data_IF_188615607877
#
_entry.id   IF_188615607877
#
_cell.length_a   1.000
_cell.length_b   1.000
_cell.length_c   1.000
_cell.angle_alpha   90.00
_cell.angle_beta   90.00
_cell.angle_gamma   90.00
#
_symmetry.space_group_name_H-M   'P 1'
#
loop_
_entity.id
_entity.type
_entity.pdbx_description
1 polymer ?
#
# COMPACT_ATOMS: atom_id res chain seq x y z
N UNK A 1 -8.53 -25.27 11.68
CA UNK A 1 -7.40 -26.35 11.61
C UNK A 1 -8.19 -27.48 12.44
N UNK A 2 -9.26 -27.69 13.05
CA UNK A 2 -9.73 -28.79 14.03
C UNK A 2 -9.51 -30.07 13.45
N UNK A 3 -10.22 -30.40 12.05
CA UNK A 3 -9.87 -31.45 11.47
C UNK A 3 -8.75 -31.91 10.81
N UNK A 4 -7.83 -30.98 11.00
CA UNK A 4 -6.51 -31.92 10.46
C UNK A 4 -5.58 -32.22 11.44
N UNK A 5 -5.03 -33.60 10.78
CA UNK A 5 -4.46 -34.72 11.71
C UNK A 5 -3.43 -34.64 11.28
N UNK A 6 -2.68 -34.44 12.59
CA UNK A 6 -0.79 -34.20 11.94
C UNK A 6 -0.61 -35.85 13.02
N UNK A 7 0.90 -36.59 12.59
CA UNK A 7 0.64 -37.50 13.01
C UNK A 7 2.51 -38.08 13.18
N UNK A 8 3.18 -38.44 13.81
CA UNK A 8 4.59 -38.86 14.23
C UNK A 8 4.87 -40.19 13.11
N UNK A 9 4.60 -39.69 12.01
CA UNK A 9 5.15 -40.97 11.06
C UNK A 9 6.15 -40.67 9.83
N UNK A 10 5.83 -39.06 9.15
CA UNK A 10 6.44 -38.60 8.19
C UNK A 10 6.20 -37.03 8.05
N UNK A 11 6.88 -36.48 7.89
CA UNK A 11 7.14 -34.92 7.58
C UNK A 11 6.36 -35.14 5.89
N UNK A 12 6.34 -35.76 5.11
CA UNK A 12 5.87 -35.54 3.67
C UNK A 12 4.76 -36.24 3.73
N UNK A 13 4.06 -36.80 4.95
CA UNK A 13 2.68 -37.60 4.89
C UNK A 13 1.93 -36.28 6.06
N UNK A 14 2.47 -35.75 6.47
CA UNK A 14 1.63 -34.33 7.16
C UNK A 14 1.30 -33.53 5.99
N UNK A 15 2.34 -32.88 5.21
CA UNK A 15 2.20 -31.88 4.16
C UNK A 15 1.46 -32.24 3.09
N UNK A 16 1.03 -33.84 2.70
CA UNK A 16 0.54 -33.98 2.45
C UNK A 16 -1.52 -34.11 2.92
N UNK A 17 -1.25 -34.30 4.01
CA UNK A 17 -2.43 -34.20 4.99
C UNK A 17 -3.14 -32.48 5.16
N UNK A 18 -2.05 -31.83 5.14
CA UNK A 18 -2.66 -30.52 5.44
C UNK A 18 -3.23 -29.64 3.88
N UNK A 19 -2.41 -30.54 2.92
CA UNK A 19 -2.80 -29.84 1.77
C UNK A 19 -4.17 -30.72 0.82
N UNK A 20 -4.03 -31.94 1.53
CA UNK A 20 -5.99 -32.32 1.37
C UNK A 20 -6.55 -31.87 2.22
N UNK A 21 -6.75 -31.38 3.50
CA UNK A 21 -7.46 -30.04 4.47
C UNK A 21 -7.71 -28.93 3.81
N UNK A 22 -6.83 -28.55 2.78
CA UNK A 22 -6.66 -26.99 2.68
C UNK A 22 -7.25 -27.02 1.39
N UNK A 23 -7.41 -27.76 0.67
CA UNK A 23 -7.92 -28.40 -0.51
C UNK A 23 -9.65 -28.31 -0.09
N UNK A 24 -10.01 -29.61 0.81
CA UNK A 24 -10.78 -29.73 1.04
C UNK A 24 -12.10 -28.13 1.57
N UNK A 25 -11.15 -27.40 2.72
CA UNK A 25 -11.60 -26.60 2.99
C UNK A 25 -12.05 -25.13 1.95
N UNK A 26 -10.90 -25.06 0.51
CA UNK A 26 -11.23 -24.33 0.03
C UNK A 26 -12.64 -24.85 -0.83
N UNK A 27 -12.72 -26.32 -1.55
CA UNK A 27 -13.81 -26.45 -2.13
C UNK A 27 -15.24 -26.20 -1.05
N UNK A 28 -14.67 -26.62 -0.04
CA UNK A 28 -16.47 -26.06 0.74
C UNK A 28 -16.68 -25.08 0.97
N UNK A 29 -16.21 -23.82 0.63
CA UNK A 29 -16.34 -22.78 0.46
C UNK A 29 -17.23 -22.38 -1.14
N UNK A 30 -16.83 -23.23 -2.11
CA UNK A 30 -17.59 -23.11 -3.02
C UNK A 30 -19.47 -22.77 -3.03
N UNK A 31 -19.54 -21.67 -3.74
CA UNK A 31 -21.19 -21.35 -3.01
C UNK A 31 -21.81 -20.70 -2.31
N UNK A 32 -20.85 -20.64 -1.73
CA UNK A 32 -21.25 -19.66 -0.21
C UNK A 32 -20.78 -18.64 0.10
N UNK A 33 -21.87 -17.71 0.86
CA UNK A 33 -20.90 -16.71 0.76
C UNK A 33 -19.67 -16.30 1.22
N UNK A 34 -18.94 -15.30 1.10
CA UNK A 34 -17.38 -14.92 1.75
C UNK A 34 -17.65 -14.71 3.16
N UNK A 35 -16.67 -15.28 3.89
CA UNK A 35 -16.69 -15.68 5.44
C UNK A 35 -15.82 -14.11 5.81
N UNK A 36 -16.42 -13.26 6.39
CA UNK A 36 -15.63 -12.37 6.70
C UNK A 36 -14.81 -12.25 8.29
N UNK A 37 -15.44 -13.34 8.69
CA UNK A 37 -13.96 -13.93 10.40
C UNK A 37 -13.08 -14.64 9.51
N UNK A 38 -12.73 -15.13 8.44
CA UNK A 38 -11.62 -15.32 7.88
C UNK A 38 -10.61 -14.22 7.62
N UNK A 39 -9.59 -14.71 8.55
CA UNK A 39 -8.25 -14.38 8.23
C UNK A 39 -7.24 -14.79 7.47
N UNK A 40 -6.69 -13.89 6.46
CA UNK A 40 -6.18 -13.93 5.41
C UNK A 40 -4.29 -14.42 5.79
N UNK A 41 -4.27 -13.36 7.35
CA UNK A 41 -2.65 -13.26 7.44
C UNK A 41 -2.83 -13.27 9.08
N UNK A 42 -1.81 -13.90 9.75
CA UNK A 42 -1.76 -14.75 10.59
C UNK A 42 -1.52 -13.15 11.88
N UNK A 43 -1.71 -13.33 12.94
CA UNK A 43 -1.48 -12.08 14.41
C UNK A 43 0.06 -11.26 14.19
N UNK A 44 1.00 -12.46 13.89
CA UNK A 44 2.25 -11.99 13.69
C UNK A 44 2.83 -11.37 12.58
N UNK A 45 2.28 -11.23 11.35
CA UNK A 45 2.55 -11.16 10.51
C UNK A 45 2.55 -9.40 10.10
N UNK A 46 4.05 -9.05 9.95
CA UNK A 46 3.58 -7.59 9.89
C UNK A 46 3.56 -6.96 8.68
N UNK A 47 2.27 -7.24 8.28
CA UNK A 47 1.05 -6.71 7.19
C UNK A 47 0.18 -6.16 7.19
N UNK A 48 -0.74 -5.23 6.00
CA UNK A 48 -2.45 -5.66 6.26
C UNK A 48 -2.64 -5.96 4.71
N UNK A 49 -3.78 -6.02 4.41
CA UNK A 49 -4.72 -6.31 3.34
C UNK A 49 -5.58 -5.40 3.21
N UNK A 50 -6.26 -5.49 2.06
CA UNK A 50 -7.60 -5.16 1.33
C UNK A 50 -7.91 -6.61 1.21
N UNK A 51 -9.33 -6.94 1.30
CA UNK A 51 -9.96 -8.16 0.70
C UNK A 51 -11.10 -8.14 -0.17
N UNK A 52 -11.45 -7.49 -1.30
CA UNK A 52 -12.23 -7.28 -2.60
C UNK A 52 -13.71 -7.94 -2.47
N UNK A 53 -13.14 -9.68 -2.29
CA UNK A 53 -14.49 -10.15 -1.81
C UNK A 53 -15.38 -9.95 -0.65
N UNK A 54 -14.93 -9.34 0.34
CA UNK A 54 -15.52 -8.95 1.26
C UNK A 54 -15.51 -7.86 1.63
N UNK A 55 -14.82 -7.16 0.45
CA UNK A 55 -14.62 -5.69 0.87
C UNK A 55 -14.03 -5.09 2.02
N UNK A 56 -13.28 -5.66 2.77
CA UNK A 56 -12.54 -5.13 4.14
C UNK A 56 -10.93 -4.98 4.35
N UNK A 57 -10.71 -4.05 5.19
CA UNK A 57 -9.32 -3.92 5.35
C UNK A 57 -8.93 -4.27 6.78
N UNK A 58 -8.27 -5.18 6.73
CA UNK A 58 -7.63 -6.38 7.72
C UNK A 58 -5.96 -5.48 8.41
N UNK A 59 -5.89 -5.17 9.77
CA UNK A 59 -4.09 -5.32 10.18
C UNK A 59 -3.97 -6.51 11.34
N UNK A 60 -3.38 -7.65 10.91
CA UNK A 60 -2.74 -8.21 11.80
C UNK A 60 -2.03 -7.81 12.98
N UNK A 61 -1.92 -7.70 14.52
CA UNK A 61 -1.76 -7.29 15.69
C UNK A 61 0.06 -6.60 15.50
N UNK A 62 0.70 -7.16 14.85
CA UNK A 62 2.07 -7.45 14.67
C UNK A 62 2.48 -6.02 13.85
N UNK A 63 1.71 -5.83 13.17
CA UNK A 63 2.28 -4.56 12.54
C UNK A 63 1.70 -3.38 13.25
N UNK A 64 0.83 -2.93 14.05
CA UNK A 64 0.23 -1.95 15.07
C UNK A 64 1.66 -2.06 16.34
N UNK A 65 2.81 -1.87 15.77
CA UNK A 65 3.96 -1.48 16.40
C UNK A 65 4.97 -0.46 15.64
N UNK A 66 6.02 -0.16 16.67
CA UNK A 66 6.72 1.01 15.49
C UNK A 66 7.94 -0.15 14.66
N UNK A 67 8.10 0.53 13.23
CA UNK A 67 8.05 1.75 12.99
C UNK A 67 6.64 2.24 12.55
N UNK A 68 5.19 1.48 12.26
CA UNK A 68 4.33 1.30 11.61
C UNK A 68 3.19 2.21 13.03
N UNK A 69 3.20 2.11 13.97
CA UNK A 69 2.32 2.85 15.34
C UNK A 69 3.23 2.79 16.20
N UNK A 70 3.51 3.94 17.21
CA UNK A 70 4.28 4.36 18.39
C UNK A 70 3.26 5.03 19.13
N UNK A 71 2.79 4.61 20.30
CA UNK A 71 2.20 5.92 21.05
C UNK A 71 2.79 6.93 22.00
N UNK A 72 4.13 6.70 21.83
CA UNK A 72 4.65 7.63 21.93
C UNK A 72 5.62 8.69 20.83
N UNK A 73 5.20 8.45 19.98
CA UNK A 73 5.57 9.47 18.65
C UNK A 73 4.50 10.57 18.61
N UNK A 74 4.69 11.29 18.02
CA UNK A 74 3.80 12.22 17.64
C UNK A 74 2.76 12.03 16.42
N UNK A 75 1.52 12.41 16.25
CA UNK A 75 0.91 11.92 16.11
C UNK A 75 0.90 12.34 14.29
N UNK A 76 1.98 13.71 14.00
CA UNK A 76 2.25 13.32 12.37
C UNK A 76 3.14 12.30 11.88
N UNK A 77 3.90 11.94 12.87
CA UNK A 77 4.34 9.69 12.25
C UNK A 77 3.97 9.58 12.22
N UNK A 78 2.78 8.77 13.64
CA UNK A 78 1.95 7.89 13.14
C UNK A 78 0.64 8.13 11.90
N UNK A 79 0.45 9.45 11.75
CA UNK A 79 -0.53 9.62 10.60
C UNK A 79 0.24 9.15 9.42
N UNK A 80 1.24 9.48 9.18
CA UNK A 80 2.68 9.74 7.66
C UNK A 80 2.93 7.75 8.11
N UNK A 81 3.13 7.42 8.53
CA UNK A 81 3.24 5.59 9.07
C UNK A 81 2.00 5.20 9.28
N UNK A 82 1.03 4.10 10.57
CA UNK A 82 0.24 3.39 9.86
C UNK A 82 -0.62 4.16 9.40
N UNK A 83 -1.04 5.80 9.69
CA UNK A 83 -2.30 5.87 8.92
C UNK A 83 -2.01 6.09 7.47
N UNK A 84 -1.18 6.23 6.50
CA UNK A 84 -0.87 6.49 5.18
C UNK A 84 -1.41 4.77 4.91
N UNK A 85 -0.51 3.56 6.05
CA UNK A 85 -0.81 1.82 5.55
C UNK A 85 -2.61 2.12 5.48
N UNK A 86 -2.99 2.72 6.77
CA UNK A 86 -4.51 2.53 6.45
C UNK A 86 -5.59 3.04 5.45
N UNK A 87 -5.05 4.30 4.95
CA UNK A 87 -5.29 5.23 3.59
C UNK A 87 -5.03 3.95 2.43
N UNK A 88 -3.82 3.54 2.29
CA UNK A 88 -3.28 1.97 1.00
C UNK A 88 -4.24 1.34 1.13
N UNK A 89 -4.80 0.94 2.38
CA UNK A 89 -5.62 -0.75 2.14
C UNK A 89 -6.77 0.05 1.88
N UNK A 90 -7.40 1.32 2.17
CA UNK A 90 -8.92 1.99 1.41
C UNK A 90 -8.95 1.88 0.29
N UNK A 91 -7.75 2.22 -0.75
CA UNK A 91 -7.63 2.83 -1.91
C UNK A 91 -7.39 1.88 -2.37
N UNK A 92 -7.14 0.39 -2.04
CA UNK A 92 -6.79 -1.28 -3.03
C UNK A 92 -8.20 -1.48 -3.29
N UNK A 93 -9.51 -1.06 -2.79
CA UNK A 93 -10.79 -0.97 -3.19
C UNK A 93 -11.40 -0.14 -4.49
N UNK A 94 -10.19 0.97 -4.71
CA UNK A 94 -10.19 1.77 -6.44
C UNK A 94 -9.22 1.54 -7.14
N UNK A 95 -8.25 1.01 -6.73
CA UNK A 95 -7.06 0.70 -7.79
C UNK A 95 -7.74 0.10 -9.11
N UNK A 96 -6.38 -0.59 -10.29
CA UNK A 96 -6.83 -0.90 -11.17
C UNK A 96 -7.81 -2.54 -10.93
N UNK A 97 -7.06 -3.18 -10.05
CA UNK A 97 -7.71 -4.20 -9.43
C UNK A 97 -9.23 -4.33 -9.03
N UNK A 98 -8.99 -3.55 -7.49
CA UNK A 98 -10.11 -3.66 -6.32
C UNK A 98 -11.32 -2.95 -7.24
N UNK A 99 -11.23 -1.94 -7.86
CA UNK A 99 -12.53 -1.21 -8.80
C UNK A 99 -13.62 -2.33 -9.60
N UNK A 100 -12.83 -3.37 -9.75
CA UNK A 100 -13.53 -4.13 -10.59
C UNK A 100 -14.81 -5.24 -9.55
N UNK A 101 -14.34 -4.47 -8.33
CA UNK A 101 -15.36 -5.36 -7.57
C UNK A 101 -16.56 -3.85 -6.90
N UNK A 102 -17.84 -4.64 -6.74
CA UNK A 102 -18.81 -3.81 -5.94
C UNK A 102 -19.04 -3.75 -4.44
N UNK A 103 -19.41 -3.06 -3.74
CA UNK A 103 -19.53 -3.09 -2.45
C UNK A 103 -19.88 -4.71 -1.60
N UNK A 104 -20.29 -5.08 -2.45
CA UNK A 104 -20.85 -6.25 -1.74
C UNK A 104 -19.93 -7.97 -2.17
N UNK A 105 -18.40 -7.70 -2.95
CA UNK A 105 -17.58 -8.19 -3.12
C UNK A 105 -17.94 -9.07 -4.63
N UNK A 106 -18.65 -9.11 -5.17
CA UNK A 106 -19.25 -9.13 -6.33
C UNK A 106 -18.09 -8.50 -7.91
N UNK A 107 -17.53 -9.94 -8.52
CA UNK A 107 -16.79 -8.72 -10.08
C UNK A 107 -17.81 -8.25 -10.77
N UNK A 108 -18.01 -6.92 -10.71
CA UNK A 108 -19.03 -5.80 -11.41
C UNK A 108 -18.29 -4.63 -12.04
N UNK A 109 -18.95 -4.82 -13.02
CA UNK A 109 -18.23 -3.06 -13.83
C UNK A 109 -19.35 -2.17 -12.94
N UNK A 110 -19.12 -0.93 -11.86
CA UNK A 110 -20.45 -0.47 -11.63
C UNK A 110 -19.48 0.79 -12.10
N UNK A 111 -18.87 1.35 -12.82
CA UNK A 111 -18.23 2.43 -12.67
C UNK A 111 -18.91 3.25 -14.53
N UNK A 112 -19.44 4.14 -14.25
CA UNK A 112 -19.67 5.39 -15.43
C UNK A 112 -18.10 5.11 -16.46
N UNK A 113 -18.88 4.99 -17.82
CA UNK A 113 -17.60 4.69 -18.72
C UNK A 113 -16.87 6.15 -18.54
N UNK A 114 -17.47 7.29 -18.48
CA UNK A 114 -16.47 8.38 -18.26
C UNK A 114 -15.30 8.18 -16.62
N UNK A 115 -15.95 7.87 -16.04
CA UNK A 115 -14.76 7.81 -14.69
C UNK A 115 -13.84 6.28 -15.18
N UNK A 116 -14.18 5.41 -15.24
CA UNK A 116 -13.13 4.27 -16.38
C UNK A 116 -12.45 5.00 -17.06
N UNK A 117 -12.70 5.83 -18.07
CA UNK A 117 -11.90 6.21 -19.33
C UNK A 117 -10.80 7.29 -18.22
N UNK A 118 -11.52 7.98 -17.47
CA UNK A 118 -10.32 9.31 -16.71
C UNK A 118 -9.53 8.19 -15.64
N UNK A 119 -9.74 7.38 -15.23
CA UNK A 119 -9.08 6.33 -14.63
C UNK A 119 -8.02 6.20 -14.87
N UNK A 120 -8.69 5.39 -16.58
CA UNK A 120 -7.03 4.80 -17.06
C UNK A 120 -5.99 5.60 -17.86
N UNK A 121 -6.67 6.63 -18.27
CA UNK A 121 -5.54 7.34 -18.49
C UNK A 121 -4.61 8.09 -17.56
N UNK A 122 -5.35 8.40 -16.24
CA UNK A 122 -4.15 8.79 -15.28
C UNK A 122 -3.60 7.63 -14.68
N UNK A 123 -4.25 6.43 -14.78
CA UNK A 123 -3.34 5.15 -14.66
C UNK A 123 -2.08 4.61 -15.27
N UNK A 124 -2.12 4.71 -16.55
CA UNK A 124 -1.74 4.73 -17.59
C UNK A 124 -0.05 5.82 -17.60
N UNK A 125 -0.86 6.82 -17.38
CA UNK A 125 0.62 7.87 -16.86
C UNK A 125 1.18 7.44 -15.75
N UNK A 126 0.46 6.82 -14.65
CA UNK A 126 1.43 6.62 -13.34
C UNK A 126 1.92 5.37 -13.89
N UNK A 127 1.67 4.15 -14.48
CA UNK A 127 2.18 3.24 -14.59
C UNK A 127 3.67 3.32 -15.77
N UNK A 128 3.69 4.65 -16.85
CA UNK A 128 4.46 4.98 -17.20
C UNK A 128 5.67 5.86 -16.94
N UNK A 129 5.28 6.70 -15.26
CA UNK A 129 6.04 6.94 -14.47
C UNK A 129 7.26 6.58 -13.89
N UNK A 130 6.29 4.93 -13.46
CA UNK A 130 7.31 3.96 -12.94
C UNK A 130 8.21 2.69 -13.46
N UNK A 131 7.90 2.85 -14.80
CA UNK A 131 8.31 2.10 -15.64
C UNK A 131 9.69 2.81 -16.55
N UNK A 132 9.52 4.50 -16.16
CA UNK A 132 10.73 5.12 -16.58
C UNK A 132 11.98 4.96 -15.55
N UNK A 133 11.71 4.58 -14.16
CA UNK A 133 12.76 4.02 -13.23
C UNK A 133 13.17 3.13 -13.83
N UNK A 134 14.88 3.73 -13.42
CA UNK A 134 15.85 2.13 -13.77
C UNK A 134 16.44 2.10 -11.76
N UNK A 135 16.12 0.79 -12.10
CA UNK A 135 16.04 0.13 -10.56
C UNK A 135 17.39 -0.34 -10.20
N UNK A 136 18.50 -0.99 -11.34
CA UNK A 136 19.77 -1.15 -10.95
C UNK A 136 20.13 -1.58 -12.45
N UNK A 137 21.37 -0.63 -12.57
CA UNK A 137 22.01 -1.11 -14.00
C UNK A 137 21.04 -0.17 -14.99
N UNK A 138 20.61 -0.85 -15.64
CA UNK A 138 20.10 -0.58 -17.39
C UNK A 138 18.53 -1.30 -17.03
N UNK A 139 18.37 -2.11 -15.89
CA UNK A 139 16.77 -2.85 -15.52
C UNK A 139 15.86 -1.44 -14.69
N UNK A 140 15.25 -1.12 -15.67
CA UNK A 140 13.44 -0.49 -15.41
C UNK A 140 12.37 -1.56 -14.33
N UNK A 141 12.11 -0.50 -13.48
CA UNK A 141 11.14 -1.24 -12.90
C UNK A 141 9.64 -1.29 -13.92
N UNK A 142 8.81 -2.21 -13.22
CA UNK A 142 7.68 -2.28 -14.22
C UNK A 142 6.46 -1.46 -13.76
N UNK A 143 6.04 -0.56 -13.53
CA UNK A 143 5.51 0.07 -13.14
C UNK A 143 3.87 -0.14 -13.78
N UNK A 144 3.56 -1.21 -14.66
CA UNK A 144 2.31 -1.97 -14.82
C UNK A 144 1.81 -3.04 -14.17
N UNK A 145 3.08 -3.93 -13.54
CA UNK A 145 2.54 -4.89 -12.46
C UNK A 145 2.54 -3.90 -11.29
N UNK A 146 3.34 -3.03 -11.31
CA UNK A 146 3.19 -2.16 -9.79
C UNK A 146 1.27 -1.72 -9.61
N UNK A 147 1.05 -1.43 -10.30
CA UNK A 147 0.39 0.22 -11.05
C UNK A 147 -0.46 -0.05 -9.36
N UNK A 148 -1.25 -1.10 -9.32
CA UNK A 148 -1.90 -1.52 -7.94
C UNK A 148 -1.37 -0.83 -6.26
N UNK A 149 -0.10 -1.53 -6.35
CA UNK A 149 0.42 -0.70 -5.30
C UNK A 149 0.91 0.75 -5.39
N UNK A 150 0.91 1.25 -6.65
CA UNK A 150 1.69 2.77 -6.89
C UNK A 150 0.38 3.45 -6.27
N UNK A 151 -0.74 2.85 -6.72
CA UNK A 151 -2.27 3.88 -6.91
C UNK A 151 -2.53 3.88 -5.36
N UNK A 152 -2.33 2.82 -4.41
CA UNK A 152 -2.54 2.60 -3.17
C UNK A 152 -1.67 3.44 -2.08
N UNK A 153 -0.15 3.29 -2.86
CA UNK A 153 0.86 4.53 -1.94
C UNK A 153 0.24 5.73 -2.05
N UNK A 154 -0.08 6.47 -3.25
CA UNK A 154 -0.87 7.58 -3.78
C UNK A 154 -1.49 8.31 -2.96
N UNK A 155 -3.15 7.11 -3.25
CA UNK A 155 -4.09 7.61 -2.48
C UNK A 155 -3.70 7.49 -0.72
N UNK A 156 -3.26 6.75 -0.39
CA UNK A 156 -3.13 6.43 0.97
C UNK A 156 -2.36 7.22 1.91
N UNK A 157 -0.86 8.22 1.59
CA UNK A 157 -0.93 9.56 1.73
C UNK A 157 -1.41 10.25 1.57
N UNK A 158 -2.25 10.62 0.45
CA UNK A 158 -3.57 11.77 0.39
C UNK A 158 -4.23 11.77 1.43
N UNK A 159 -4.98 10.45 1.69
CA UNK A 159 -6.35 10.28 2.52
C UNK A 159 -5.41 10.64 3.72
N UNK A 160 -4.18 10.05 4.43
CA UNK A 160 -3.81 10.10 5.65
C UNK A 160 -3.30 11.73 5.94
N UNK A 161 -2.73 12.25 4.71
CA UNK A 161 -2.11 13.61 5.10
C UNK A 161 -3.77 14.84 5.45
N UNK A 162 -4.94 14.20 5.05
CA UNK A 162 -6.19 14.99 4.81
C UNK A 162 -6.79 14.57 6.18
N UNK A 163 -6.61 13.58 6.48
CA UNK A 163 -7.18 13.12 8.00
C UNK A 163 -6.56 13.86 9.57
N UNK A 164 -5.05 13.41 9.21
CA UNK A 164 -3.88 14.29 9.77
C UNK A 164 -4.51 16.17 9.97
N UNK A 165 -4.88 16.42 8.86
CA UNK A 165 -4.42 18.28 8.91
C UNK A 165 -6.01 18.21 9.43
N UNK A 166 -7.16 17.56 9.55
CA UNK A 166 -8.06 17.25 9.99
C UNK A 166 -8.54 17.20 11.57
N UNK A 167 -7.30 16.25 12.00
CA UNK A 167 -7.47 15.88 13.13
C UNK A 167 -6.45 17.50 14.17
N UNK A 168 -6.46 18.41 13.60
CA UNK A 168 -5.45 19.47 13.91
C UNK A 168 -6.36 20.42 13.60
N UNK A 169 -8.31 20.45 13.49
CA UNK A 169 -8.74 21.28 13.19
C UNK A 169 -9.34 22.08 14.34
N UNK A 170 -9.04 23.72 14.51
CA UNK A 170 -9.27 23.93 15.96
C UNK A 170 -8.22 24.13 16.92
N UNK A 171 -6.95 23.64 16.83
CA UNK A 171 -5.77 23.18 17.53
C UNK A 171 -4.74 24.25 17.19
N UNK A 172 -4.01 24.76 18.03
CA UNK A 172 -2.73 25.12 17.52
C UNK A 172 -2.16 24.11 16.89
N UNK A 173 -1.31 24.79 15.89
CA UNK A 173 -0.12 24.16 14.78
C UNK A 173 0.99 23.32 15.73
N UNK A 174 1.20 22.14 16.33
CA UNK A 174 2.15 21.28 16.56
C UNK A 174 3.31 22.29 16.39
N UNK A 175 4.65 22.63 17.49
CA UNK A 175 5.62 23.27 17.28
C UNK A 175 6.48 21.82 16.70
N UNK A 176 7.55 22.64 15.93
CA UNK A 176 9.09 21.80 15.64
C UNK A 176 9.27 20.90 16.15
N UNK A 177 9.45 19.74 16.11
CA UNK A 177 10.77 18.88 16.30
C UNK A 177 11.55 18.57 15.98
N UNK A 178 13.02 18.87 16.79
CA UNK A 178 14.00 18.68 15.66
C UNK A 178 14.41 19.21 14.42
N UNK A 179 14.10 20.44 14.39
CA UNK A 179 14.36 21.52 13.07
C UNK A 179 12.78 20.66 11.96
N UNK A 180 12.26 20.17 12.35
CA UNK A 180 11.19 19.84 11.26
C UNK A 180 9.85 19.96 11.69
N UNK A 181 9.07 20.57 10.98
CA UNK A 181 7.62 21.38 11.09
C UNK A 181 6.94 19.79 11.15
N UNK A 182 5.30 19.77 11.44
CA UNK A 182 4.62 18.64 11.90
C UNK A 182 4.47 18.15 10.39
N UNK A 183 3.95 18.53 8.92
CA UNK A 183 4.15 18.31 7.90
C UNK A 183 5.14 17.50 7.55
N UNK A 184 6.17 18.22 7.45
CA UNK A 184 7.73 17.50 7.34
C UNK A 184 7.91 16.06 8.23
N UNK A 185 7.42 15.52 9.24
CA UNK A 185 7.42 14.65 9.96
C UNK A 185 6.35 13.64 9.47
N UNK A 186 5.58 14.16 9.23
CA UNK A 186 4.40 13.50 8.54
C UNK A 186 5.08 12.61 7.22
N UNK A 187 5.82 13.47 6.32
CA UNK A 187 6.54 12.87 5.13
C UNK A 187 7.48 12.07 5.76
N UNK A 188 8.45 11.95 6.90
CA UNK A 188 9.54 11.54 7.48
C UNK A 188 8.94 10.22 8.08
N UNK A 189 7.92 10.47 8.67
CA UNK A 189 7.42 9.00 9.30
C UNK A 189 7.00 7.68 7.87
N UNK A 190 6.27 8.51 6.94
CA UNK A 190 6.50 7.46 5.82
C UNK A 190 7.79 7.09 5.29
N UNK A 191 8.67 7.75 5.05
CA UNK A 191 9.86 7.61 4.49
C UNK A 191 10.36 6.44 5.33
N UNK A 192 10.18 6.84 6.63
CA UNK A 192 10.80 5.77 7.54
C UNK A 192 10.15 4.19 7.64
N UNK A 193 9.40 3.77 7.36
CA UNK A 193 8.59 3.08 6.93
C UNK A 193 10.04 2.14 5.54
N UNK A 194 9.74 2.36 4.38
CA UNK A 194 10.40 2.00 3.65
C UNK A 194 11.51 2.23 3.31
N UNK A 195 12.76 2.64 4.77
CA UNK A 195 14.21 2.68 4.76
C UNK A 195 14.51 0.96 4.91
N UNK A 196 15.46 0.77 3.57
CA UNK A 196 15.78 -0.21 3.60
C UNK A 196 17.32 -0.60 3.09
N UNK A 197 17.87 -1.46 2.63
CA UNK A 197 19.34 -1.85 2.10
C UNK A 197 19.54 -3.35 1.72
N UNK A 198 19.00 -3.31 0.02
CA UNK A 198 18.75 -3.82 -0.54
C UNK A 198 19.85 -4.17 -1.48
N UNK A 199 20.64 -6.01 -1.67
CA UNK A 199 21.60 -6.06 -2.26
C UNK A 199 20.96 -5.82 -4.23
N UNK A 200 21.92 -5.89 -5.10
CA UNK A 200 21.87 -6.00 -6.57
C UNK A 200 20.77 -6.92 -6.87
N UNK A 201 21.03 -7.89 -6.78
CA UNK A 201 20.55 -9.28 -6.94
C UNK A 201 18.95 -9.00 -6.65
N UNK A 202 18.62 -8.98 -5.72
CA UNK A 202 17.78 -9.26 -4.96
C UNK A 202 16.61 -7.65 -4.99
N UNK A 203 17.18 -7.10 -5.81
CA UNK A 203 16.50 -5.83 -6.64
C UNK A 203 16.34 -6.52 -8.03
N UNK A 204 17.27 -7.03 -8.48
CA UNK A 204 16.69 -7.78 -9.56
C UNK A 204 15.57 -8.97 -9.46
N UNK A 205 15.33 -9.77 -8.15
CA UNK A 205 14.23 -10.75 -8.25
C UNK A 205 13.55 -9.80 -8.08
N UNK A 206 13.21 -8.66 -7.14
CA UNK A 206 11.86 -8.18 -6.86
C UNK A 206 11.14 -7.34 -7.52
N UNK A 207 11.78 -7.08 -8.44
CA UNK A 207 11.62 -6.18 -9.77
C UNK A 207 10.69 -7.29 -10.56
N UNK A 208 10.76 -8.25 -10.84
CA UNK A 208 10.31 -9.35 -11.76
C UNK A 208 9.15 -10.09 -10.67
N UNK A 209 9.26 -10.53 -9.55
CA UNK A 209 7.81 -11.10 -9.23
C UNK A 209 7.14 -10.49 -7.57
N UNK A 210 7.51 -9.18 -7.32
CA UNK A 210 7.05 -8.64 -6.74
C UNK A 210 5.98 -7.48 -7.16
N UNK A 211 4.58 -7.12 -6.29
CA UNK A 211 3.75 -6.12 -7.15
C UNK A 211 4.03 -4.89 -6.41
N UNK A 212 4.98 -4.90 -5.61
CA UNK A 212 5.53 -3.75 -4.86
C UNK A 212 6.43 -3.35 -5.22
N UNK A 213 6.45 -1.57 -5.87
CA UNK A 213 7.95 -0.84 -6.07
C UNK A 213 8.77 -1.00 -4.67
N UNK A 214 9.94 -0.93 -5.64
CA UNK A 214 11.09 -0.81 -4.37
C UNK A 214 10.97 -0.11 -3.39
N UNK A 215 11.38 -0.22 -1.60
CA UNK A 215 11.18 0.52 -0.92
C UNK A 215 11.14 2.33 -1.44
N UNK A 216 12.42 2.75 -1.88
CA UNK A 216 13.25 4.02 -2.54
C UNK A 216 11.95 4.29 -2.82
N UNK A 217 11.17 3.99 -4.34
CA UNK A 217 10.42 4.04 -5.03
C UNK A 217 9.10 4.47 -4.59
N UNK A 218 8.76 3.23 -3.85
CA UNK A 218 7.19 3.82 -2.93
C UNK A 218 7.49 4.75 -2.09
N UNK A 219 8.30 5.74 -2.21
CA UNK A 219 8.38 7.32 -1.08
C UNK A 219 9.00 8.01 -2.48
N UNK A 220 9.91 7.98 -3.05
CA UNK A 220 9.77 9.23 -4.25
C UNK A 220 9.63 9.15 -4.93
N UNK A 221 8.74 7.84 -5.72
CA UNK A 221 8.47 8.41 -6.67
C UNK A 221 6.97 8.59 -6.78
N UNK A 222 6.07 8.30 -5.39
CA UNK A 222 4.37 8.39 -4.90
C UNK A 222 4.90 10.61 -4.28
N UNK A 223 5.95 10.80 -3.63
CA UNK A 223 5.73 11.69 -3.08
C UNK A 223 6.15 13.22 -4.27
N UNK A 224 6.62 12.69 -5.51
CA UNK A 224 6.72 13.57 -6.64
C UNK A 224 5.61 14.03 -6.98
N UNK A 225 4.49 13.77 -7.00
CA UNK A 225 3.07 13.73 -7.14
C UNK A 225 2.68 14.48 -6.18
N UNK A 226 2.20 14.17 -5.03
CA UNK A 226 2.11 15.40 -4.34
C UNK A 226 2.54 16.56 -3.79
N UNK A 227 1.28 17.54 -3.97
CA UNK A 227 1.74 19.18 -4.08
C UNK A 227 1.84 19.91 -2.87
N UNK A 228 1.26 18.72 -1.59
CA UNK A 228 1.57 19.10 -0.45
C UNK A 228 2.51 18.66 -0.26
N UNK A 229 3.47 17.75 -0.18
CA UNK A 229 4.82 17.33 0.25
C UNK A 229 5.88 18.61 -0.80
N UNK A 230 5.52 18.92 -2.11
CA UNK A 230 6.75 20.55 -1.99
C UNK A 230 6.32 21.90 -1.37
N UNK A 231 5.25 21.68 -0.87
CA UNK A 231 4.86 22.94 0.32
C UNK A 231 5.44 22.37 1.70
N UNK A 232 5.27 21.56 1.95
CA UNK A 232 6.12 21.08 3.27
C UNK A 232 8.09 21.45 3.01
N UNK A 233 8.60 20.89 1.97
CA UNK A 233 9.94 21.15 2.33
C UNK A 233 10.82 22.25 1.13
N UNK A 234 9.53 23.15 0.54
CA UNK A 234 9.88 23.75 0.28
C UNK A 234 10.77 23.70 -1.70
N UNK A 235 10.14 22.91 -2.23
CA UNK A 235 10.94 22.29 -3.22
C UNK A 235 10.66 22.77 -4.82
N UNK A 236 11.60 22.99 -4.92
CA UNK A 236 11.45 24.17 -6.55
C UNK A 236 11.97 23.48 -7.68
N UNK A 237 11.83 24.74 -8.77
CA UNK A 237 12.58 24.09 -9.95
C UNK A 237 14.15 23.91 -10.01
N UNK A 238 14.15 22.60 -10.79
CA UNK A 238 15.91 22.27 -10.99
C UNK A 238 16.15 21.38 -9.61
N UNK A 239 15.47 20.91 -8.72
CA UNK A 239 15.77 19.66 -7.30
C UNK A 239 15.11 18.49 -7.91
N UNK A 240 15.80 17.40 -7.22
CA UNK A 240 15.79 16.07 -7.49
C UNK A 240 14.88 15.74 -7.68
N UNK A 241 13.82 15.89 -6.64
CA UNK A 241 12.72 15.69 -6.62
C UNK A 241 11.70 16.48 -6.89
N UNK A 242 11.78 17.22 -7.44
CA UNK A 242 10.83 18.62 -8.60
C UNK A 242 10.55 17.60 -10.03
N UNK A 243 9.23 18.00 -9.76
CA UNK A 243 8.33 17.21 -11.46
C UNK A 243 7.34 18.53 -11.36
N UNK A 244 7.45 18.94 -12.93
CA UNK A 244 6.79 19.77 -13.50
C UNK A 244 5.11 19.40 -13.19
N UNK A 245 3.99 20.50 -12.78
CA UNK A 245 2.90 20.09 -12.12
C UNK A 245 1.87 19.52 -12.97
N UNK A 246 2.25 20.06 -14.65
CA UNK A 246 1.74 19.38 -15.60
C UNK A 246 1.93 17.99 -15.89
N UNK A 247 3.11 17.35 -15.28
CA UNK A 247 2.93 15.55 -15.30
C UNK A 247 3.11 15.16 -13.97
N UNK A 248 2.65 15.81 -13.12
CA UNK A 248 2.17 15.44 -11.66
C UNK A 248 0.92 14.35 -11.53
N UNK A 249 0.49 12.93 -11.50
CA UNK A 249 -0.79 12.23 -11.97
C UNK A 249 -1.02 12.01 -10.23
N UNK A 250 -2.60 12.68 -10.63
CA UNK A 250 -3.24 12.58 -9.36
C UNK A 250 -4.57 11.54 -9.68
N UNK A 251 -4.89 10.33 -9.02
CA UNK A 251 -5.75 9.63 -9.55
C UNK A 251 -6.95 10.02 -9.11
N UNK A 252 -7.11 10.38 -7.89
CA UNK A 252 -8.09 11.01 -7.26
C UNK A 252 -7.81 12.27 -6.40
#
# INVERSE_FOLDING_TARGET
>A
YSALEIKDDSYWANIERASQWDFNDMIAKAGKPGDKDEWLMTPQTVNAYYNPTTNEICFPAAILQAPFFDMNADDAMNYGAIGVVIGHEMTHGFDDQGRNYDKEGNLSDWWTAEDAALFTQRADRLAQQYSDIIVVDSVHANGRFTLGENIADQGGLMVAHLAYLNSLEGKETPAPIDGFTNEQRFYLGYANLWAQNIRPEEILRLTKIDPHSLGKWRVNAALRNIDAFYSAFDIKEGEPMYMLPADRVVIW
#
